data_IF_763227732692
#
_entry.id   IF_763227732692
#
_cell.length_a   1.000
_cell.length_b   1.000
_cell.length_c   1.000
_cell.angle_alpha   90.00
_cell.angle_beta   90.00
_cell.angle_gamma   90.00
#
_symmetry.space_group_name_H-M   'P 1'
#
loop_
_entity.id
_entity.type
_entity.pdbx_description
1 polymer ?
#
# COMPACT_ATOMS: atom_id res chain seq x y z
N UNK A 1 44.85 -27.00 -2.42
CA UNK A 1 44.97 -26.20 -0.97
C UNK A 1 43.63 -25.37 -0.40
N UNK A 2 42.69 -25.23 0.30
CA UNK A 2 41.66 -24.35 0.04
C UNK A 2 42.03 -22.94 1.27
N UNK A 3 42.45 -21.88 0.54
CA UNK A 3 42.50 -21.18 1.12
C UNK A 3 41.74 -20.06 2.34
N UNK A 4 41.72 -20.71 3.16
CA UNK A 4 40.71 -19.57 4.28
C UNK A 4 40.94 -18.33 4.16
N UNK A 5 39.70 -17.79 3.81
CA UNK A 5 39.53 -16.38 3.78
C UNK A 5 38.81 -15.88 4.59
N UNK A 6 40.52 -14.93 5.47
CA UNK A 6 40.51 -14.67 7.12
C UNK A 6 39.40 -13.41 6.49
N UNK A 7 38.26 -13.55 7.27
CA UNK A 7 37.44 -12.46 7.20
C UNK A 7 37.49 -11.50 7.99
N UNK A 8 37.90 -10.20 7.32
CA UNK A 8 37.93 -9.41 9.09
C UNK A 8 36.30 -8.57 9.63
N UNK A 9 36.44 -8.23 11.30
CA UNK A 9 35.22 -7.69 10.95
C UNK A 9 34.08 -6.73 10.13
N UNK A 10 35.10 -6.08 9.08
CA UNK A 10 34.67 -5.21 8.35
C UNK A 10 34.13 -5.85 7.06
N UNK A 11 34.65 -7.26 6.88
CA UNK A 11 33.87 -8.28 6.02
C UNK A 11 32.80 -8.48 5.94
N UNK A 12 32.83 -9.02 7.60
CA UNK A 12 31.67 -9.84 8.27
C UNK A 12 30.55 -8.57 8.34
N UNK A 13 30.54 -7.32 8.09
CA UNK A 13 30.13 -6.25 8.47
C UNK A 13 29.28 -6.07 7.21
N UNK A 14 30.03 -6.15 6.27
CA UNK A 14 29.93 -5.89 4.63
C UNK A 14 28.55 -6.84 3.96
N UNK A 15 29.21 -7.95 4.12
CA UNK A 15 28.32 -9.50 4.28
C UNK A 15 26.71 -9.64 4.71
N UNK A 16 26.69 -8.98 5.86
CA UNK A 16 25.33 -8.34 6.72
C UNK A 16 24.64 -7.61 6.18
N UNK A 17 25.30 -6.34 5.82
CA UNK A 17 24.41 -5.09 5.02
C UNK A 17 24.04 -5.81 3.87
N UNK A 18 24.62 -6.49 2.90
CA UNK A 18 24.43 -6.73 1.61
C UNK A 18 23.35 -8.33 1.82
N UNK A 19 23.25 -8.66 3.01
CA UNK A 19 22.38 -9.55 3.19
C UNK A 19 20.95 -9.11 3.47
N UNK A 20 21.06 -7.74 4.43
CA UNK A 20 19.92 -7.30 4.63
C UNK A 20 19.49 -6.21 3.63
N UNK A 21 20.22 -6.15 2.43
CA UNK A 21 19.89 -5.48 1.02
C UNK A 21 18.90 -6.70 -0.08
N UNK A 22 19.72 -7.46 -0.23
CA UNK A 22 18.92 -8.46 -0.78
C UNK A 22 18.17 -9.27 -0.25
N UNK A 23 17.62 -9.13 0.98
CA UNK A 23 16.66 -9.63 1.37
C UNK A 23 15.32 -8.69 1.70
N UNK A 24 15.57 -7.32 1.40
CA UNK A 24 14.31 -5.96 1.15
C UNK A 24 14.41 -6.00 2.76
N UNK A 25 15.05 -6.36 3.44
CA UNK A 25 14.69 -5.66 5.14
C UNK A 25 15.03 -4.20 5.08
N UNK A 26 15.80 -3.72 4.19
CA UNK A 26 16.31 -2.43 3.81
C UNK A 26 14.93 -1.22 3.11
N UNK A 27 14.73 -1.72 2.21
CA UNK A 27 13.69 -1.38 1.66
C UNK A 27 12.13 -1.34 2.47
N UNK A 28 12.17 -2.41 3.02
CA UNK A 28 10.73 -2.32 3.96
C UNK A 28 10.72 -1.82 5.39
N UNK A 29 12.34 -1.14 6.00
CA UNK A 29 12.34 -0.67 6.87
C UNK A 29 12.16 0.83 5.97
N UNK A 30 12.98 1.07 5.10
CA UNK A 30 12.76 2.41 3.97
C UNK A 30 11.06 2.89 4.01
N UNK A 31 10.25 2.14 3.76
CA UNK A 31 8.87 2.18 3.56
C UNK A 31 8.32 2.54 4.77
N UNK A 32 8.60 2.05 5.77
CA UNK A 32 7.89 2.04 6.99
C UNK A 32 8.32 3.88 7.22
N UNK A 33 9.06 4.17 7.56
CA UNK A 33 9.78 5.24 7.85
C UNK A 33 9.52 6.55 7.24
N UNK A 34 9.28 6.45 5.62
CA UNK A 34 8.46 6.92 4.87
C UNK A 34 6.88 7.32 5.10
N UNK A 35 6.43 6.28 5.30
CA UNK A 35 5.25 6.47 5.68
C UNK A 35 4.80 7.04 7.01
N UNK A 36 5.67 6.75 8.15
CA UNK A 36 5.68 7.78 9.45
C UNK A 36 6.32 9.49 8.94
N UNK A 37 6.82 9.20 7.87
CA UNK A 37 7.23 10.82 7.48
C UNK A 37 6.07 11.75 6.85
N UNK A 38 5.17 11.12 6.14
CA UNK A 38 4.38 11.56 5.13
C UNK A 38 3.21 11.74 5.69
N UNK A 39 2.74 10.73 7.36
CA UNK A 39 1.59 10.69 7.84
C UNK A 39 1.23 12.52 8.70
N UNK A 40 0.01 12.65 7.78
CA UNK A 40 -0.49 14.38 8.50
C UNK A 40 -0.70 14.69 9.95
N UNK A 41 -1.03 13.92 10.42
CA UNK A 41 -1.39 13.82 11.67
C UNK A 41 0.26 12.72 12.53
N UNK A 42 1.11 12.95 12.98
CA UNK A 42 1.80 12.32 13.67
C UNK A 42 1.33 11.27 14.98
N UNK A 43 1.79 9.69 14.73
CA UNK A 43 1.20 9.08 16.20
C UNK A 43 1.71 9.54 17.25
N UNK A 44 1.37 9.97 18.29
CA UNK A 44 2.17 10.19 19.70
C UNK A 44 3.69 9.02 20.28
N UNK A 45 3.39 8.12 19.74
CA UNK A 45 4.22 6.64 19.76
C UNK A 45 4.38 6.04 18.23
N UNK A 46 5.85 6.71 17.77
CA UNK A 46 6.17 6.38 16.59
C UNK A 46 6.81 4.63 16.70
N UNK A 47 6.82 4.10 17.86
CA UNK A 47 7.28 2.95 18.16
C UNK A 47 6.30 1.52 17.58
N UNK A 48 4.94 2.07 18.12
CA UNK A 48 3.37 1.22 17.69
C UNK A 48 3.31 1.67 16.13
N UNK A 49 3.44 2.50 15.91
CA UNK A 49 3.53 2.67 14.22
C UNK A 49 4.68 1.74 13.77
N UNK A 50 5.90 2.19 14.01
CA UNK A 50 6.31 0.83 13.18
C UNK A 50 6.35 -0.51 13.56
N UNK A 51 6.42 -0.78 14.76
CA UNK A 51 5.48 -2.54 15.12
C UNK A 51 4.66 -2.86 14.13
N UNK A 52 3.64 -2.28 14.33
CA UNK A 52 1.97 -2.47 13.24
C UNK A 52 2.23 -2.43 12.10
N UNK A 53 2.96 -1.73 11.36
CA UNK A 53 3.26 -1.57 9.98
C UNK A 53 4.59 -2.30 9.64
N UNK A 54 5.47 -3.52 10.54
CA UNK A 54 6.42 -3.98 10.19
C UNK A 54 6.03 -5.25 10.85
N UNK A 55 4.82 -5.63 11.48
CA UNK A 55 3.95 -7.27 12.01
C UNK A 55 3.02 -7.18 10.54
N UNK A 56 2.67 -6.11 9.43
CA UNK A 56 1.57 -6.81 9.01
C UNK A 56 2.29 -7.71 8.20
N UNK A 57 1.38 -8.42 7.07
CA UNK A 57 2.06 -9.17 6.19
C UNK A 57 3.02 -8.86 4.94
N UNK A 58 4.09 -8.87 5.23
CA UNK A 58 4.47 -8.63 3.88
C UNK A 58 4.30 -9.27 3.13
N UNK A 59 4.34 -8.20 1.61
CA UNK A 59 4.18 -7.98 0.31
C UNK A 59 2.45 -7.53 0.28
N UNK A 60 1.96 -6.97 0.99
CA UNK A 60 0.47 -5.72 0.96
C UNK A 60 1.56 -4.50 -0.03
N UNK A 61 1.01 -4.38 -1.19
CA UNK A 61 1.40 -3.30 -2.23
C UNK A 61 0.18 -2.55 -1.71
N UNK A 62 0.34 -1.52 -0.71
CA UNK A 62 -0.43 -0.83 -0.39
C UNK A 62 -0.68 0.63 -1.79
N UNK A 63 0.21 1.01 -2.60
CA UNK A 63 0.03 1.80 -3.38
C UNK A 63 -0.99 1.44 -4.97
N UNK A 64 -0.70 -0.11 -4.92
CA UNK A 64 -1.97 -0.94 -5.80
C UNK A 64 -3.12 -1.24 -4.95
N UNK A 65 -2.80 -1.27 -3.73
CA UNK A 65 -4.17 -0.88 -3.09
C UNK A 65 -5.39 0.22 -3.20
N UNK A 66 -4.10 0.92 -2.63
CA UNK A 66 -4.98 2.46 -3.32
C UNK A 66 -5.26 2.89 -4.15
N UNK A 67 -5.05 2.42 -5.52
CA UNK A 67 -4.87 2.51 -6.90
C UNK A 67 -5.93 2.17 -7.63
N UNK A 68 -6.09 0.98 -6.62
CA UNK A 68 -7.82 -0.42 -6.69
C UNK A 68 -8.57 0.47 -6.31
N UNK A 69 -8.46 0.66 -5.20
CA UNK A 69 -9.43 1.79 -4.09
C UNK A 69 -9.93 2.85 -5.28
N UNK A 70 -9.14 3.89 -5.22
CA UNK A 70 -9.89 4.85 -6.02
C UNK A 70 -10.61 4.67 -7.34
N UNK A 71 -9.94 3.30 -8.40
CA UNK A 71 -10.46 2.85 -9.30
C UNK A 71 -11.92 2.55 -8.97
N UNK A 72 -12.06 1.67 -8.02
CA UNK A 72 -13.39 1.24 -7.72
C UNK A 72 -14.35 2.10 -7.35
N UNK A 73 -13.96 3.09 -6.23
CA UNK A 73 -14.51 4.53 -6.14
C UNK A 73 -15.15 5.26 -7.56
N UNK A 74 -14.03 5.60 -8.42
CA UNK A 74 -14.95 6.26 -9.45
C UNK A 74 -16.23 5.10 -10.49
N UNK A 75 -15.89 4.01 -10.75
CA UNK A 75 -16.61 3.09 -11.42
C UNK A 75 -18.21 2.94 -10.77
N UNK A 76 -17.96 2.96 -9.13
CA UNK A 76 -19.13 3.47 -8.00
C UNK A 76 -20.15 4.29 -8.63
N UNK A 77 -19.50 5.75 -8.85
CA UNK A 77 -19.51 6.92 -8.95
C UNK A 77 -20.23 7.04 -10.19
N UNK A 78 -19.43 6.56 -11.30
CA UNK A 78 -20.49 6.28 -12.56
C UNK A 78 -21.43 5.17 -12.49
N UNK A 79 -21.82 4.25 -12.20
CA UNK A 79 -22.64 3.16 -11.60
C UNK A 79 -23.81 4.11 -11.10
N UNK A 80 -23.93 4.74 -10.38
CA UNK A 80 -24.42 5.40 -8.87
C UNK A 80 -25.16 6.25 -10.13
N UNK A 81 -24.35 7.22 -10.92
CA UNK A 81 -24.81 8.18 -11.79
C UNK A 81 -25.80 7.34 -12.93
N UNK A 82 -25.58 6.26 -13.51
CA UNK A 82 -25.61 5.79 -14.64
C UNK A 82 -27.78 5.07 -13.88
N UNK A 83 -27.24 4.68 -12.83
CA UNK A 83 -29.15 3.86 -11.89
C UNK A 83 -29.72 5.21 -12.06
N UNK A 84 -29.57 6.26 -11.50
CA UNK A 84 -29.96 7.44 -11.21
C UNK A 84 -30.77 8.22 -12.53
N UNK A 85 -29.74 7.97 -13.77
CA UNK A 85 -30.34 8.15 -14.75
C UNK A 85 -31.32 7.62 -15.36
N UNK A 86 -31.22 5.99 -15.69
CA UNK A 86 -32.25 4.90 -15.94
C UNK A 86 -33.68 5.25 -14.84
N UNK A 87 -33.10 5.22 -13.58
CA UNK A 87 -34.10 5.30 -12.94
C UNK A 87 -35.59 6.41 -13.05
N UNK A 88 -34.64 7.73 -13.74
CA UNK A 88 -35.43 8.82 -13.99
C UNK A 88 -36.06 8.78 -15.33
N UNK A 89 -35.57 8.13 -16.12
CA UNK A 89 -36.15 7.90 -17.62
C UNK A 89 -37.12 6.94 -17.01
N UNK A 90 -37.66 5.68 -16.34
CA UNK A 90 -38.06 5.08 -16.55
C UNK A 90 -39.12 5.50 -15.70
N UNK A 91 -39.27 6.18 -14.89
CA UNK A 91 -40.12 7.11 -14.10
C UNK A 91 -41.36 8.11 -15.20
N UNK A 92 -40.28 8.98 -16.24
CA UNK A 92 -40.97 9.41 -17.35
C UNK A 92 -41.74 8.94 -18.02
N UNK A 93 -41.31 7.44 -18.63
CA UNK A 93 -41.55 6.57 -19.62
C UNK A 93 -43.20 6.11 -18.95
N UNK A 94 -42.84 5.98 -17.49
CA UNK A 94 -44.17 5.45 -17.07
C UNK A 94 -45.13 6.55 -16.73
N UNK A 95 -44.82 7.83 -16.33
CA UNK A 95 -45.60 9.02 -16.73
C UNK A 95 -46.31 9.31 -17.64
N UNK A 96 -45.66 8.90 -19.26
CA UNK A 96 -46.19 9.59 -20.27
C UNK A 96 -46.97 7.77 -20.69
N UNK A 97 -46.82 6.64 -20.43
CA UNK A 97 -48.25 6.13 -20.72
C UNK A 97 -49.14 5.89 -19.95
N UNK A 98 -49.38 6.26 -18.79
CA UNK A 98 -50.86 6.63 -17.76
C UNK A 98 -51.67 8.56 -18.30
N UNK A 99 -51.39 8.87 -18.97
CA UNK A 99 -51.28 10.14 -19.07
C UNK A 99 -52.39 10.01 -20.52
#
# INVERSE_FOLDING_TARGET
MSTAAYQTPDSKKEEFRKYLEKSGVVDALTKVLVGLYEEADKPPNAVDYVKRFMGAPTGIDVDALRAENEELKKKNAELIKTIEELNKRLTTEEEEEEA
#
